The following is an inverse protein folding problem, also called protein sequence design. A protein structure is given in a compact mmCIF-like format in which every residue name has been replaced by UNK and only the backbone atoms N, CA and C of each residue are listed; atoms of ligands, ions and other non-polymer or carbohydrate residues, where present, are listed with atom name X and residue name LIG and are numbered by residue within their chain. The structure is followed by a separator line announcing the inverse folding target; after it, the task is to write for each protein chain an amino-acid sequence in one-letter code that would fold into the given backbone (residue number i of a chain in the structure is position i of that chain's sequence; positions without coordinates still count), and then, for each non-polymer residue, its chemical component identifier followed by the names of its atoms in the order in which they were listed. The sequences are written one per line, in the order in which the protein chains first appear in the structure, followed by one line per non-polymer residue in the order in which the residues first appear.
data_IF_429088402260
#
_entry.id   IF_429088402260
#
_cell.length_a   1.000
_cell.length_b   1.000
_cell.length_c   1.000
_cell.angle_alpha   90.00
_cell.angle_beta   90.00
_cell.angle_gamma   90.00
#
_symmetry.space_group_name_H-M   'P 1'
#
loop_
_entity.id
_entity.type
_entity.pdbx_description
1 polymer ?
#
# COMPACT_ATOMS: atom_id res chain seq x y z
N UNK A 1 -25.73 46.91 72.51
CA UNK A 1 -27.27 45.95 72.49
C UNK A 1 -26.59 44.95 72.00
N UNK A 2 -26.73 43.68 72.15
CA UNK A 2 -27.20 42.40 72.64
C UNK A 2 -27.78 41.67 70.97
N UNK A 3 -27.04 40.57 71.11
CA UNK A 3 -27.64 39.15 71.32
C UNK A 3 -26.98 37.93 70.83
N UNK A 4 -25.93 37.64 71.57
CA UNK A 4 -26.43 36.35 72.23
C UNK A 4 -25.74 34.99 71.32
N UNK A 5 -24.86 34.45 71.43
CA UNK A 5 -24.21 32.93 70.48
C UNK A 5 -25.61 31.84 71.24
N UNK A 6 -26.01 30.78 70.09
CA UNK A 6 -25.87 29.47 70.53
C UNK A 6 -24.99 28.66 69.90
N UNK A 7 -24.45 28.09 70.14
CA UNK A 7 -23.02 27.08 70.00
C UNK A 7 -24.33 25.59 69.89
N UNK A 8 -23.91 24.60 68.55
CA UNK A 8 -24.52 23.55 68.53
C UNK A 8 -23.15 22.63 67.89
N UNK A 9 -22.97 21.60 69.00
CA UNK A 9 -21.74 20.74 68.61
C UNK A 9 -22.62 19.45 68.03
N UNK A 10 -22.49 19.15 66.85
CA UNK A 10 -23.00 18.19 66.14
C UNK A 10 -21.51 17.17 66.21
N UNK A 11 -21.53 16.00 66.80
CA UNK A 11 -20.66 15.10 66.66
C UNK A 11 -20.79 14.47 65.69
N UNK A 12 -19.88 14.14 64.44
CA UNK A 12 -19.88 13.27 63.03
C UNK A 12 -19.34 12.56 63.22
N UNK A 13 -19.55 10.98 62.99
CA UNK A 13 -19.39 10.02 63.15
C UNK A 13 -19.13 9.79 61.72
N UNK A 14 -17.33 9.79 61.96
CA UNK A 14 -17.14 9.03 60.43
C UNK A 14 -17.28 7.45 60.73
N UNK A 15 -18.10 6.97 59.71
CA UNK A 15 -18.22 5.61 59.27
C UNK A 15 -17.15 5.45 58.08
N UNK A 16 -16.16 5.00 58.68
CA UNK A 16 -15.00 4.37 57.44
C UNK A 16 -15.63 3.13 56.52
N UNK A 17 -16.03 3.10 55.59
CA UNK A 17 -16.43 2.16 54.66
C UNK A 17 -15.49 1.77 53.89
N UNK A 18 -14.52 0.71 54.24
CA UNK A 18 -13.88 0.19 53.43
C UNK A 18 -14.25 -0.31 52.36
N UNK A 19 -13.50 -0.19 50.91
CA UNK A 19 -14.03 -0.50 49.89
C UNK A 19 -13.56 -1.55 49.43
N UNK A 20 -13.72 -2.80 49.35
CA UNK A 20 -13.01 -4.25 49.34
C UNK A 20 -13.16 -4.01 47.61
N UNK A 21 -11.94 -3.62 46.75
CA UNK A 21 -11.62 -3.83 45.07
C UNK A 21 -11.17 -5.23 44.65
N UNK A 22 -12.66 -5.56 44.41
CA UNK A 22 -12.71 -6.90 43.69
C UNK A 22 -11.54 -6.64 42.88
N UNK A 23 -10.83 -6.94 42.76
CA UNK A 23 -9.57 -7.61 41.51
C UNK A 23 -10.38 -8.56 40.36
N UNK A 24 -11.67 -8.55 39.23
CA UNK A 24 -11.62 -9.57 38.87
C UNK A 24 -10.77 -10.19 37.68
N UNK A 25 -9.96 -11.00 38.23
CA UNK A 25 -9.31 -11.63 37.18
C UNK A 25 -10.26 -11.64 35.76
N UNK A 26 -9.80 -11.12 34.78
CA UNK A 26 -10.36 -11.34 33.31
C UNK A 26 -9.70 -12.85 32.99
N UNK A 27 -10.54 -13.63 32.61
CA UNK A 27 -10.56 -14.94 32.11
C UNK A 27 -10.06 -14.61 30.95
N UNK A 28 -9.42 -15.35 30.08
CA UNK A 28 -8.66 -15.16 29.35
C UNK A 28 -10.12 -15.12 28.04
N UNK A 29 -9.88 -14.40 27.08
CA UNK A 29 -10.84 -14.28 25.75
C UNK A 29 -10.86 -15.54 25.18
N UNK A 30 -12.25 -16.52 24.98
CA UNK A 30 -11.76 -17.70 24.08
C UNK A 30 -11.52 -17.39 22.81
N UNK A 31 -10.40 -18.17 22.31
CA UNK A 31 -9.81 -17.82 21.06
C UNK A 31 -11.16 -18.06 19.87
N UNK A 32 -10.93 -17.09 19.07
CA UNK A 32 -12.31 -17.42 18.33
C UNK A 32 -11.96 -18.19 17.48
N UNK A 33 -13.22 -18.98 17.50
CA UNK A 33 -12.78 -20.62 16.80
C UNK A 33 -12.73 -19.80 15.05
N UNK A 34 -12.08 -20.93 14.25
CA UNK A 34 -12.08 -20.52 12.83
C UNK A 34 -12.82 -20.96 12.28
N UNK A 35 -13.51 -19.61 11.44
CA UNK A 35 -14.56 -19.71 10.25
C UNK A 35 -14.34 -20.68 9.45
N UNK A 36 -15.26 -21.44 10.04
CA UNK A 36 -15.32 -22.98 8.59
C UNK A 36 -15.15 -22.38 7.44
N UNK A 37 -13.90 -22.63 6.07
CA UNK A 37 -13.83 -22.17 5.13
C UNK A 37 -12.91 -20.70 4.98
N UNK A 38 -12.21 -20.57 5.91
CA UNK A 38 -11.42 -18.92 6.17
C UNK A 38 -10.13 -19.77 5.65
N UNK A 39 -9.01 -19.67 4.44
CA UNK A 39 -7.66 -19.35 4.14
C UNK A 39 -6.56 -19.83 5.80
N UNK A 40 -5.78 -20.74 5.28
CA UNK A 40 -5.10 -21.18 6.76
C UNK A 40 -3.39 -20.89 5.73
N UNK A 41 -3.17 -19.75 5.95
CA UNK A 41 -1.84 -19.67 4.84
C UNK A 41 -0.67 -19.90 6.04
N UNK A 42 -0.72 -19.41 7.29
CA UNK A 42 0.07 -20.08 8.00
C UNK A 42 0.50 -21.55 8.25
N UNK A 43 -0.41 -22.20 7.95
CA UNK A 43 -0.57 -23.51 8.15
C UNK A 43 -0.33 -24.25 6.71
N UNK A 44 -0.79 -23.80 5.57
CA UNK A 44 0.62 -23.89 4.24
C UNK A 44 2.01 -23.71 4.68
N UNK A 45 2.34 -22.01 4.86
CA UNK A 45 3.62 -22.17 5.05
C UNK A 45 4.30 -22.87 5.93
N UNK A 46 3.59 -23.66 7.03
CA UNK A 46 4.53 -24.52 7.99
C UNK A 46 4.36 -25.81 7.45
N UNK A 47 3.72 -26.11 6.59
CA UNK A 47 3.43 -27.71 5.38
C UNK A 47 4.64 -27.48 4.81
N UNK A 48 4.13 -26.27 3.74
CA UNK A 48 5.14 -26.93 2.57
C UNK A 48 6.17 -25.95 2.58
N UNK A 49 6.74 -25.58 3.86
CA UNK A 49 8.29 -24.61 3.91
C UNK A 49 8.66 -23.99 2.58
N UNK A 50 6.91 -22.96 1.52
CA UNK A 50 7.54 -22.16 0.73
C UNK A 50 6.65 -21.10 1.05
N UNK A 51 6.76 -19.66 0.73
CA UNK A 51 5.84 -18.81 0.27
C UNK A 51 5.70 -18.33 -1.32
N UNK A 52 4.69 -18.01 -2.33
CA UNK A 52 4.57 -17.67 -3.13
C UNK A 52 4.43 -16.34 -3.01
N UNK A 53 4.67 -15.24 -3.95
CA UNK A 53 5.01 -13.77 -3.87
C UNK A 53 5.17 -13.51 -5.09
N UNK A 54 3.46 -12.74 -5.40
CA UNK A 54 3.12 -12.17 -6.95
C UNK A 54 4.15 -10.84 -6.44
N UNK A 55 4.83 -10.39 -7.74
CA UNK A 55 6.00 -8.94 -7.89
C UNK A 55 5.14 -8.30 -9.19
N UNK A 56 5.51 -6.92 -9.00
CA UNK A 56 5.21 -6.33 -10.33
C UNK A 56 7.26 -6.77 -11.02
N UNK A 57 6.98 -6.62 -12.41
CA UNK A 57 8.77 -6.78 -13.17
C UNK A 57 8.92 -5.65 -13.68
N UNK A 58 7.91 -4.02 -13.50
CA UNK A 58 8.33 -3.03 -14.36
C UNK A 58 7.90 -1.70 -13.25
N UNK A 59 7.30 -1.77 -11.89
CA UNK A 59 7.27 -0.93 -11.40
C UNK A 59 8.33 -0.33 -10.57
N UNK A 60 9.67 0.46 -11.04
CA UNK A 60 10.39 1.36 -10.34
C UNK A 60 10.12 2.11 -9.95
N UNK A 61 10.82 2.31 -8.86
CA UNK A 61 11.67 2.04 -7.88
C UNK A 61 10.61 1.02 -6.70
N UNK A 62 9.52 1.11 -6.48
CA UNK A 62 8.29 -0.01 -5.49
C UNK A 62 8.82 -1.32 -5.88
N UNK A 63 8.55 -1.93 -6.79
CA UNK A 63 8.72 -3.60 -6.91
C UNK A 63 9.22 -3.48 -8.70
N UNK A 64 10.13 -4.33 -8.86
CA UNK A 64 10.41 -4.24 -10.30
C UNK A 64 11.73 -5.49 -10.38
N UNK A 65 11.74 -6.05 -11.47
CA UNK A 65 13.27 -6.85 -11.79
C UNK A 65 13.77 -6.36 -12.39
N UNK A 66 15.76 -6.45 -12.05
CA UNK A 66 16.33 -6.24 -12.98
C UNK A 66 17.59 -7.75 -13.52
N UNK A 67 17.80 -7.78 -14.65
CA UNK A 67 18.86 -8.93 -15.60
C UNK A 67 18.14 -10.32 -14.81
N UNK A 68 16.45 -10.65 -14.94
CA UNK A 68 16.55 -12.21 -14.66
C UNK A 68 16.51 -12.54 -12.78
N UNK A 69 17.02 -11.14 -12.58
CA UNK A 69 17.23 -11.66 -11.29
C UNK A 69 15.91 -11.42 -10.07
N UNK A 70 16.14 -11.97 -8.43
CA UNK A 70 15.14 -11.61 -7.61
C UNK A 70 14.53 -10.11 -8.06
N UNK A 71 13.38 -9.91 -8.00
CA UNK A 71 12.92 -8.55 -7.64
C UNK A 71 13.24 -7.82 -6.66
N UNK A 72 13.44 -6.47 -6.68
CA UNK A 72 14.08 -5.34 -5.94
C UNK A 72 12.85 -4.45 -5.86
N UNK A 73 13.35 -3.62 -4.58
CA UNK A 73 12.47 -2.20 -4.93
C UNK A 73 11.75 -1.97 -3.56
N UNK A 74 11.44 -0.91 -3.22
CA UNK A 74 10.79 -0.15 -1.77
C UNK A 74 10.22 -1.35 -1.36
N UNK A 75 9.06 -1.65 -2.23
CA UNK A 75 7.93 -2.82 -1.63
C UNK A 75 8.55 -4.12 -1.43
N UNK A 76 9.64 -4.56 -2.28
CA UNK A 76 10.01 -5.67 -2.14
C UNK A 76 11.31 -6.14 -0.45
N UNK A 77 11.69 -4.78 0.17
CA UNK A 77 12.58 -4.93 1.13
C UNK A 77 11.56 -4.48 1.82
N UNK A 78 10.08 -4.26 2.14
CA UNK A 78 9.25 -3.79 3.11
C UNK A 78 8.31 -5.98 3.09
N UNK A 79 8.47 -6.65 2.09
CA UNK A 79 7.93 -7.53 1.98
C UNK A 79 9.46 -8.74 2.53
N UNK A 80 10.15 -8.92 1.82
CA UNK A 80 11.20 -9.68 2.68
C UNK A 80 11.17 -9.29 4.44
N UNK A 81 11.12 -8.33 5.26
CA UNK A 81 10.47 -8.16 6.29
C UNK A 81 9.59 -8.52 6.83
N UNK A 82 8.31 -8.74 6.21
CA UNK A 82 7.14 -9.34 6.13
C UNK A 82 7.36 -10.94 5.90
N UNK A 83 8.14 -11.44 4.58
CA UNK A 83 8.28 -13.38 4.93
C UNK A 83 9.01 -13.67 5.97
N UNK A 84 10.05 -12.43 6.46
CA UNK A 84 10.80 -13.23 7.86
C UNK A 84 10.00 -13.16 8.88
N UNK A 85 8.92 -11.73 9.03
CA UNK A 85 8.29 -12.16 10.23
C UNK A 85 6.74 -13.73 10.07
N UNK A 86 6.55 -13.95 9.19
CA UNK A 86 5.69 -14.83 8.39
C UNK A 86 6.29 -16.28 9.27
N UNK A 87 7.79 -16.15 8.67
CA UNK A 87 8.67 -17.76 8.16
C UNK A 87 8.61 -18.06 9.99
N UNK A 88 8.47 -16.80 10.87
CA UNK A 88 8.59 -16.77 12.48
C UNK A 88 7.58 -17.36 13.45
N UNK A 89 6.18 -16.88 12.50
CA UNK A 89 5.33 -17.25 12.76
C UNK A 89 4.23 -18.53 12.52
N UNK A 90 4.96 -18.53 11.66
CA UNK A 90 4.54 -20.52 10.73
C UNK A 90 5.62 -21.43 11.18
N UNK A 91 6.85 -20.88 12.34
CA UNK A 91 8.02 -21.85 12.73
C UNK A 91 9.09 -22.12 11.63
N UNK A 92 9.06 -22.01 10.74
CA UNK A 92 9.71 -22.53 9.55
C UNK A 92 10.58 -20.85 9.14
N UNK A 93 11.50 -20.50 9.70
CA UNK A 93 12.50 -19.14 9.57
C UNK A 93 12.76 -19.45 8.11
N UNK A 94 13.28 -20.66 7.63
CA UNK A 94 13.88 -20.25 6.50
C UNK A 94 12.64 -20.95 5.34
N UNK A 95 11.46 -19.60 5.02
CA UNK A 95 11.12 -19.62 4.30
C UNK A 95 11.60 -19.99 2.92
N UNK A 96 11.64 -20.73 1.91
CA UNK A 96 11.88 -20.34 0.49
C UNK A 96 10.70 -19.72 -0.23
N UNK A 97 11.23 -18.68 -0.38
CA UNK A 97 10.31 -17.78 -1.63
C UNK A 97 10.54 -17.75 -3.03
N UNK A 98 9.30 -18.12 -3.62
CA UNK A 98 8.81 -18.19 -5.18
C UNK A 98 8.50 -17.18 -5.65
N UNK A 99 8.97 -16.39 -6.59
CA UNK A 99 8.49 -15.07 -6.92
C UNK A 99 7.77 -15.37 -8.22
N UNK A 100 6.50 -14.50 -8.40
CA UNK A 100 5.65 -14.68 -9.72
C UNK A 100 5.26 -13.13 -10.29
N UNK A 101 5.66 -12.69 -11.17
CA UNK A 101 5.31 -11.25 -11.76
C UNK A 101 4.12 -11.80 -12.75
N UNK A 102 3.68 -10.50 -12.79
CA UNK A 102 1.74 -10.54 -13.59
C UNK A 102 1.85 -8.58 -13.38
N UNK A 103 0.37 -8.75 -14.20
CA UNK A 103 -0.08 -7.23 -14.14
C UNK A 103 -0.87 -7.30 -12.95
N UNK A 104 -1.29 -5.44 -12.40
CA UNK A 104 -1.77 -5.61 -11.48
C UNK A 104 -2.95 -6.56 -11.22
N UNK A 105 -4.35 -6.97 -12.47
CA UNK A 105 -5.08 -7.84 -12.10
C UNK A 105 -4.61 -9.06 -12.47
N UNK A 106 -3.62 -9.69 -13.13
CA UNK A 106 -2.96 -11.36 -12.76
C UNK A 106 -2.77 -11.47 -10.97
N UNK A 107 -2.20 -10.46 -10.74
CA UNK A 107 -1.56 -10.33 -9.27
C UNK A 107 -2.73 -10.63 -8.18
N UNK A 108 -3.52 -9.78 -8.45
CA UNK A 108 -4.90 -9.66 -7.25
C UNK A 108 -5.54 -11.23 -7.36
N UNK A 109 -5.66 -11.44 -8.81
CA UNK A 109 -6.09 -13.25 -9.22
C UNK A 109 -5.16 -13.96 -8.36
N UNK A 110 -3.68 -13.71 -8.56
CA UNK A 110 -3.17 -15.18 -8.10
C UNK A 110 -3.57 -15.30 -6.21
N UNK A 111 -3.55 -13.96 -6.03
CA UNK A 111 -3.80 -14.15 -4.46
C UNK A 111 -5.23 -14.45 -4.15
N UNK A 112 -6.36 -14.09 -4.85
CA UNK A 112 -7.29 -14.60 -4.79
C UNK A 112 -7.86 -16.30 -4.79
N UNK A 113 -6.91 -16.58 -5.88
CA UNK A 113 -7.16 -17.95 -6.03
C UNK A 113 -5.93 -19.35 -4.96
N UNK A 114 -5.52 -18.74 -4.40
CA UNK A 114 -4.09 -19.31 -3.69
C UNK A 114 -3.09 -19.53 -4.32
N UNK A 115 -2.44 -19.37 -5.58
CA UNK A 115 -1.70 -19.55 -6.61
C UNK A 115 -0.22 -18.68 -5.88
N UNK A 116 -0.41 -17.39 -5.63
CA UNK A 116 0.26 -16.88 -4.44
C UNK A 116 -0.15 -16.41 -3.14
N UNK A 117 0.44 -16.56 -2.19
CA UNK A 117 -0.03 -16.02 -0.22
C UNK A 117 -0.01 -14.20 -0.14
N UNK A 118 0.93 -13.93 -1.12
CA UNK A 118 0.78 -12.12 -1.20
C UNK A 118 1.08 -11.62 -2.07
N UNK A 119 0.78 -10.50 -2.52
CA UNK A 119 1.28 -9.59 -3.36
C UNK A 119 1.94 -8.42 -2.98
N UNK A 120 3.49 -8.27 -3.11
CA UNK A 120 4.08 -7.43 -2.10
C UNK A 120 4.66 -6.42 -3.89
N UNK A 121 3.46 -5.78 -4.77
CA UNK A 121 3.73 -4.74 -5.47
C UNK A 121 3.66 -2.90 -4.94
N UNK A 122 2.92 -2.96 -6.17
CA UNK A 122 2.54 -1.32 -5.76
C UNK A 122 1.02 -1.56 -6.10
N UNK A 123 0.13 -2.08 -5.29
CA UNK A 123 -0.82 -2.39 -5.71
C UNK A 123 -1.74 -1.63 -4.58
N UNK A 124 -2.67 -0.78 -5.43
CA UNK A 124 -3.57 0.21 -4.67
C UNK A 124 -4.73 -0.98 -3.87
N UNK A 125 -5.11 -0.24 -2.87
CA UNK A 125 -6.10 -0.78 -2.42
C UNK A 125 -7.50 -0.05 -2.35
N UNK A 126 -8.91 -0.83 -3.00
CA UNK A 126 -9.72 -0.48 -2.97
C UNK A 126 -11.03 -1.35 -2.34
N UNK A 127 -12.14 -0.73 -2.59
CA UNK A 127 -13.19 -1.07 -2.25
C UNK A 127 -13.66 -1.97 -3.00
N UNK A 128 -13.38 -2.22 -4.66
CA UNK A 128 -13.62 -3.26 -5.41
C UNK A 128 -12.81 -4.23 -5.45
N UNK A 129 -11.48 -3.90 -5.14
CA UNK A 129 -10.45 -5.28 -5.13
C UNK A 129 -10.94 -5.76 -3.68
N UNK A 130 -11.22 -5.01 -2.84
CA UNK A 130 -11.32 -5.83 -1.05
C UNK A 130 -12.84 -7.03 -1.67
N UNK A 131 -13.52 -7.34 -2.77
CA UNK A 131 -13.69 -8.49 -2.76
C UNK A 131 -13.34 -9.75 -3.03
N UNK A 132 -12.09 -9.37 -3.58
CA UNK A 132 -11.59 -11.02 -3.99
C UNK A 132 -10.47 -10.86 -3.07
N UNK A 133 -9.67 -10.07 -2.54
CA UNK A 133 -8.56 -10.14 -1.55
C UNK A 133 -8.63 -9.23 -0.49
N UNK A 134 -8.08 -9.18 0.52
CA UNK A 134 -7.78 -8.45 1.59
C UNK A 134 -6.49 -7.57 1.77
N UNK A 135 -6.48 -6.13 2.20
CA UNK A 135 -5.35 -5.57 2.32
C UNK A 135 -4.64 -5.76 3.12
N UNK A 136 -2.87 -5.67 3.10
CA UNK A 136 -2.41 -5.26 4.82
C UNK A 136 -2.77 -3.35 5.32
N UNK A 137 -2.08 -3.15 6.09
CA UNK A 137 -1.60 -1.94 6.24
C UNK A 137 -0.99 -0.88 5.57
N UNK A 138 -1.21 0.39 5.08
CA UNK A 138 -0.75 0.75 3.64
C UNK A 138 0.87 0.89 4.12
N UNK A 139 1.46 0.80 2.89
CA UNK A 139 3.25 0.99 2.67
C UNK A 139 3.07 1.50 2.00
N UNK A 140 2.49 2.64 1.22
CA UNK A 140 2.62 4.44 0.54
C UNK A 140 1.74 4.65 0.01
N UNK A 141 1.69 5.94 0.32
CA UNK A 141 0.72 6.81 -0.53
C UNK A 141 1.49 7.96 -1.55
N UNK A 142 0.48 7.81 -2.29
CA UNK A 142 0.63 8.11 -3.95
C UNK A 142 -0.44 8.66 -4.74
N UNK A 143 -0.36 9.49 -6.03
CA UNK A 143 -1.00 10.10 -6.84
C UNK A 143 -0.86 9.63 -8.18
N UNK A 144 -2.14 9.48 -8.57
CA UNK A 144 -2.22 9.39 -10.11
C UNK A 144 -1.75 10.35 -11.00
N UNK A 145 -0.92 10.45 -11.77
CA UNK A 145 -0.96 11.50 -12.83
C UNK A 145 -0.50 11.18 -14.39
N UNK A 146 0.35 12.73 -15.21
CA UNK A 146 0.67 12.68 -16.44
C UNK A 146 1.90 12.84 -16.80
N UNK A 147 2.19 11.66 -17.41
CA UNK A 147 3.71 11.77 -17.89
C UNK A 147 3.94 12.59 -19.40
N UNK A 148 4.20 13.66 -19.67
CA UNK A 148 4.06 14.39 -20.69
C UNK A 148 5.65 14.75 -21.39
N UNK A 149 6.00 15.03 -22.79
CA UNK A 149 7.07 15.94 -23.37
C UNK A 149 7.24 17.08 -22.27
N UNK A 150 8.31 17.50 -22.01
CA UNK A 150 8.67 19.05 -21.70
C UNK A 150 8.31 20.17 -22.66
N UNK A 151 7.74 21.20 -22.41
CA UNK A 151 7.31 22.23 -23.01
C UNK A 151 6.49 21.65 -24.52
N UNK A 152 5.89 20.64 -24.47
CA UNK A 152 5.05 20.27 -25.45
C UNK A 152 3.68 20.79 -25.31
N UNK A 153 2.73 20.07 -26.27
CA UNK A 153 1.08 20.82 -26.12
C UNK A 153 0.48 20.30 -24.84
N UNK A 154 1.10 19.21 -23.82
CA UNK A 154 0.05 19.32 -23.09
C UNK A 154 0.40 19.87 -22.14
N UNK A 155 -0.08 20.85 -21.13
CA UNK A 155 0.60 21.41 -19.75
C UNK A 155 -0.12 21.37 -18.40
N UNK A 156 -2.17 20.80 -18.53
CA UNK A 156 -2.89 20.68 -17.53
C UNK A 156 -3.79 20.07 -18.88
N UNK A 157 -4.60 19.19 -17.83
CA UNK A 157 -5.72 17.89 -18.01
C UNK A 157 -6.29 18.40 -19.42
N UNK A 158 -6.74 19.64 -19.10
CA UNK A 158 -8.21 20.19 -20.64
C UNK A 158 -6.88 20.39 -21.81
N UNK A 159 -5.98 19.79 -21.79
CA UNK A 159 -4.97 20.43 -23.26
C UNK A 159 -5.07 19.00 -23.77
N UNK A 160 -5.89 17.48 -23.42
CA UNK A 160 -5.55 16.49 -23.46
C UNK A 160 -7.06 15.61 -24.92
N UNK A 161 -7.80 17.13 -24.89
CA UNK A 161 -8.72 17.43 -25.93
C UNK A 161 -8.04 17.00 -27.55
N UNK A 162 -8.60 15.88 -28.20
CA UNK A 162 -7.95 15.48 -29.25
C UNK A 162 -6.55 14.68 -29.18
N UNK A 163 -6.02 14.82 -28.26
CA UNK A 163 -4.97 13.93 -27.62
C UNK A 163 -5.20 12.25 -27.81
N UNK A 164 -3.74 11.87 -27.61
CA UNK A 164 -3.52 10.80 -27.71
C UNK A 164 -3.29 10.17 -26.26
N UNK A 165 -4.00 9.50 -25.91
CA UNK A 165 -3.37 9.15 -24.36
C UNK A 165 -2.71 7.54 -24.03
N UNK A 166 -1.78 7.32 -23.32
CA UNK A 166 -1.51 6.15 -22.81
C UNK A 166 -1.82 5.67 -21.74
N UNK A 167 -2.46 4.45 -21.19
CA UNK A 167 -2.38 4.05 -20.00
C UNK A 167 -2.47 2.82 -19.91
N UNK A 168 -2.06 1.93 -18.58
CA UNK A 168 -1.73 0.21 -18.29
C UNK A 168 -3.24 -0.03 -18.12
N UNK A 169 -3.13 -0.76 -18.57
CA UNK A 169 -4.86 -1.62 -18.22
C UNK A 169 -5.31 -1.93 -17.02
N UNK A 170 -6.26 -1.90 -16.63
CA UNK A 170 -6.76 -3.11 -15.27
C UNK A 170 -5.98 -2.18 -14.22
N UNK A 171 -5.99 -0.91 -14.05
CA UNK A 171 -5.19 -0.32 -13.17
C UNK A 171 -6.06 0.73 -12.54
N UNK A 172 -6.16 1.59 -11.34
CA UNK A 172 -6.76 2.37 -10.61
C UNK A 172 -6.80 3.61 -11.75
N UNK A 173 -5.64 4.20 -12.18
CA UNK A 173 -5.48 5.43 -12.72
C UNK A 173 -6.35 5.15 -14.35
N UNK A 174 -6.21 3.97 -14.53
CA UNK A 174 -7.09 3.84 -15.96
C UNK A 174 -8.67 4.34 -15.90
N UNK A 175 -9.13 3.24 -14.80
CA UNK A 175 -10.64 3.74 -14.00
C UNK A 175 -10.94 5.39 -14.05
N UNK A 176 -9.76 6.16 -13.43
CA UNK A 176 -10.04 7.50 -12.90
C UNK A 176 -10.14 8.13 -14.00
N UNK A 177 -8.79 8.08 -15.15
CA UNK A 177 -8.84 8.53 -16.28
C UNK A 177 -9.99 8.72 -17.30
N UNK A 178 -10.49 7.53 -17.13
CA UNK A 178 -12.23 7.08 -17.92
C UNK A 178 -12.90 8.40 -17.31
N UNK A 179 -13.03 8.62 -16.33
CA UNK A 179 -13.99 8.80 -15.42
C UNK A 179 -13.58 10.40 -15.52
N UNK A 180 -12.43 10.71 -15.45
CA UNK A 180 -12.07 12.71 -15.31
C UNK A 180 -12.07 13.26 -17.07
N UNK A 181 -12.03 12.45 -18.29
CA UNK A 181 -12.42 12.85 -19.59
C UNK A 181 -14.17 12.80 -19.57
N UNK A 182 -14.66 11.93 -18.72
CA UNK A 182 -16.31 11.92 -19.01
C UNK A 182 -16.68 13.38 -18.67
N UNK A 183 -16.39 13.48 -17.10
CA UNK A 183 -16.71 14.49 -16.20
C UNK A 183 -16.25 15.96 -16.37
N UNK A 184 -15.30 16.33 -17.36
CA UNK A 184 -14.30 17.84 -17.48
C UNK A 184 -14.51 17.51 -18.98
N UNK A 185 -15.39 16.46 -19.67
CA UNK A 185 -15.82 16.98 -20.94
C UNK A 185 -15.02 17.01 -21.83
N UNK A 186 -13.64 15.69 -21.90
CA UNK A 186 -12.32 15.98 -22.62
C UNK A 186 -12.76 14.88 -23.66
N UNK A 187 -12.45 15.14 -25.15
CA UNK A 187 -12.49 14.26 -25.67
C UNK A 187 -11.09 13.58 -26.77
N UNK A 188 -10.01 13.06 -25.49
CA UNK A 188 -9.11 12.44 -26.05
C UNK A 188 -9.20 10.52 -26.54
N UNK A 189 -7.95 10.22 -27.35
CA UNK A 189 -7.95 8.87 -27.63
C UNK A 189 -7.41 8.02 -26.64
N UNK A 190 -7.66 7.31 -25.91
CA UNK A 190 -6.84 6.32 -24.87
C UNK A 190 -6.88 5.13 -25.78
N UNK A 191 -5.05 4.68 -25.35
CA UNK A 191 -4.55 3.19 -25.70
C UNK A 191 -4.58 2.87 -24.95
N UNK A 192 -4.89 1.35 -24.31
CA UNK A 192 -4.45 0.96 -23.04
C UNK A 192 -3.94 -0.18 -23.37
N UNK A 193 -2.43 -0.24 -22.50
CA UNK A 193 -1.03 -0.68 -22.69
C UNK A 193 -0.86 -1.72 -21.91
N UNK A 194 0.33 -2.54 -21.86
CA UNK A 194 0.17 -3.81 -21.33
C UNK A 194 1.64 -3.58 -19.96
N UNK A 195 2.55 -2.82 -20.68
CA UNK A 195 4.30 -2.49 -19.99
C UNK A 195 3.94 -1.11 -19.77
N UNK A 196 4.75 -0.61 -18.89
CA UNK A 196 5.10 0.66 -18.90
C UNK A 196 5.83 1.57 -19.87
N UNK A 197 6.99 0.63 -19.95
CA UNK A 197 8.01 0.75 -20.88
C UNK A 197 7.87 0.88 -22.43
N UNK A 198 6.52 0.59 -23.08
CA UNK A 198 5.95 0.56 -24.16
C UNK A 198 5.02 2.11 -24.54
N UNK A 199 4.46 2.49 -23.03
CA UNK A 199 4.24 4.27 -22.95
C UNK A 199 5.35 4.80 -23.13
N UNK A 200 6.19 5.00 -22.11
CA UNK A 200 7.06 6.03 -22.65
C UNK A 200 7.85 5.55 -23.99
N UNK A 201 7.80 4.43 -24.49
CA UNK A 201 8.62 4.76 -26.04
C UNK A 201 8.01 5.04 -27.02
N UNK A 202 6.64 4.89 -26.57
CA UNK A 202 5.48 5.80 -27.89
C UNK A 202 4.82 6.92 -27.26
N UNK A 203 5.56 7.55 -26.12
CA UNK A 203 5.30 8.88 -25.79
C UNK A 203 6.76 9.89 -26.64
N UNK A 204 7.86 9.28 -26.09
CA UNK A 204 9.43 9.63 -26.97
C UNK A 204 9.17 9.81 -28.58
N UNK A 205 8.58 8.52 -29.21
CA UNK A 205 8.39 8.88 -30.61
C UNK A 205 7.00 9.33 -31.04
N UNK A 206 6.54 10.28 -30.39
CA UNK A 206 5.08 11.31 -30.75
C UNK A 206 3.99 10.51 -31.27
N UNK A 207 3.68 8.97 -30.51
CA UNK A 207 2.50 8.15 -31.05
C UNK A 207 1.87 8.38 -29.67
N UNK A 208 1.95 9.14 -28.71
CA UNK A 208 0.90 9.39 -27.80
C UNK A 208 1.79 10.81 -27.29
N UNK A 209 0.56 11.63 -26.76
CA UNK A 209 0.64 13.19 -26.14
C UNK A 209 1.14 13.01 -24.85
N UNK A 210 0.32 11.67 -23.99
CA UNK A 210 0.85 11.75 -22.62
C UNK A 210 0.70 10.66 -22.25
N UNK A 211 1.06 10.23 -21.42
CA UNK A 211 1.56 8.45 -20.60
C UNK A 211 0.34 8.55 -19.08
N UNK A 212 -0.66 8.17 -18.87
CA UNK A 212 -1.01 8.35 -17.66
C UNK A 212 -0.65 7.41 -16.49
N UNK A 213 -0.52 7.20 -15.49
CA UNK A 213 0.23 6.07 -14.14
C UNK A 213 0.14 6.74 -13.19
N UNK A 214 0.70 6.04 -11.83
CA UNK A 214 1.20 6.69 -10.35
C UNK A 214 2.45 7.59 -10.90
N UNK A 215 2.44 8.27 -9.95
CA UNK A 215 3.68 9.48 -10.24
C UNK A 215 5.03 8.73 -9.70
N UNK A 216 4.62 8.23 -9.12
CA UNK A 216 6.69 7.62 -8.77
C UNK A 216 6.58 6.64 -9.60
N UNK A 217 6.05 5.80 -9.85
CA UNK A 217 6.34 4.94 -11.56
C UNK A 217 6.77 5.50 -12.50
N UNK A 218 5.70 6.93 -12.96
CA UNK A 218 5.91 7.50 -14.30
C UNK A 218 7.31 8.39 -13.96
N UNK A 219 7.64 8.38 -13.13
CA UNK A 219 9.35 9.17 -12.45
C UNK A 219 10.09 8.30 -12.90
N UNK A 220 10.30 6.98 -12.20
CA UNK A 220 10.60 6.23 -12.42
C UNK A 220 11.19 5.45 -14.01
N UNK A 221 10.11 5.57 -14.58
CA UNK A 221 10.31 5.27 -16.15
C UNK A 221 10.56 6.24 -16.45
N UNK A 222 10.52 7.50 -16.61
CA UNK A 222 11.39 9.12 -16.87
C UNK A 222 12.66 9.07 -17.07
N UNK A 223 13.24 8.40 -15.85
CA UNK A 223 14.44 8.33 -15.08
C UNK A 223 15.27 7.34 -16.42
N UNK A 224 14.58 5.91 -16.70
CA UNK A 224 15.27 4.82 -17.77
C UNK A 224 15.20 5.56 -19.32
N UNK A 225 13.81 6.46 -19.11
CA UNK A 225 14.27 7.00 -20.82
C UNK A 225 15.47 7.49 -21.64
N UNK A 226 15.16 7.69 -22.82
CA UNK A 226 16.06 8.04 -23.54
C UNK A 226 16.81 8.74 -23.55
N UNK A 227 15.96 9.84 -23.37
CA UNK A 227 16.04 11.48 -22.71
C UNK A 227 15.24 11.99 -21.79
N UNK A 228 15.26 11.51 -20.25
CA UNK A 228 14.98 12.02 -19.52
C UNK A 228 14.24 13.40 -19.07
N UNK A 229 15.29 14.55 -19.46
CA UNK A 229 14.94 15.65 -19.15
C UNK A 229 13.75 16.80 -20.52
N UNK A 230 13.31 15.59 -21.71
CA UNK A 230 12.61 15.87 -22.47
C UNK A 230 11.12 15.97 -22.02
N UNK A 231 10.79 14.94 -20.70
CA UNK A 231 10.02 14.57 -20.20
C UNK A 231 9.54 15.33 -18.72
N UNK A 232 7.96 15.34 -18.48
CA UNK A 232 7.97 16.33 -17.25
C UNK A 232 6.39 16.03 -16.61
N UNK A 233 6.21 15.71 -15.67
CA UNK A 233 5.27 15.35 -14.84
C UNK A 233 4.29 16.43 -14.59
N UNK A 234 3.16 16.64 -14.91
CA UNK A 234 2.38 17.79 -14.82
C UNK A 234 1.78 17.38 -12.97
N UNK A 235 1.23 18.69 -12.62
CA UNK A 235 1.72 18.68 -11.13
C UNK A 235 0.00 18.42 -10.79
N UNK A 236 -1.09 18.19 -11.72
CA UNK A 236 -2.48 17.86 -11.49
C UNK A 236 -2.33 16.54 -11.02
N UNK A 237 -3.22 16.05 -10.04
CA UNK A 237 -3.18 14.96 -9.36
C UNK A 237 -4.62 14.30 -10.09
N UNK A 238 -5.02 13.26 -10.93
CA UNK A 238 -5.52 12.36 -11.36
C UNK A 238 -6.81 11.39 -9.88
N UNK A 239 -5.81 11.02 -9.21
CA UNK A 239 -6.07 10.13 -8.61
C UNK A 239 -5.41 10.51 -7.01
N UNK A 240 -6.11 9.39 -5.54
CA UNK A 240 -5.11 8.92 -4.77
C UNK A 240 -5.15 7.40 -4.64
N UNK A 241 -3.85 7.22 -4.33
CA UNK A 241 -3.41 5.60 -4.27
C UNK A 241 -2.93 5.42 -3.21
N UNK A 242 -4.10 4.94 -2.33
CA UNK A 242 -3.34 3.93 -0.88
C UNK A 242 -2.62 2.55 -1.53
N UNK A 243 -1.43 2.19 -1.52
CA UNK A 243 -0.88 0.95 -1.39
C UNK A 243 -0.66 0.30 -0.40
N UNK A 244 -1.35 -0.72 -0.50
CA UNK A 244 -0.81 -2.18 0.53
C UNK A 244 -0.71 -3.05 -0.48
N UNK A 245 -0.18 -4.15 0.30
CA UNK A 245 -0.06 -5.78 0.18
C UNK A 245 -1.14 -6.45 0.28
N UNK A 246 -1.67 -7.04 -0.40
CA UNK A 246 -2.55 -7.74 -1.40
C UNK A 246 -2.61 -9.20 -0.35
N UNK A 247 -3.36 -9.84 0.29
CA UNK A 247 -3.38 -11.36 1.22
C UNK A 247 -4.74 -11.94 0.88
N UNK A 248 -4.82 -13.10 1.16
CA UNK A 248 -6.21 -13.70 1.00
C UNK A 248 -7.10 -13.31 1.53
N UNK A 249 -8.40 -13.44 0.83
CA UNK A 249 -9.66 -12.76 1.54
C UNK A 249 -9.93 -13.63 2.76
N UNK A 250 -9.93 -12.70 4.54
CA UNK A 250 -10.94 -13.74 5.56
C UNK A 250 -9.46 -14.27 6.12
N UNK A 251 -8.10 -14.15 5.79
CA UNK A 251 -7.28 -14.56 6.59
C UNK A 251 -6.74 -13.26 7.29
N UNK A 252 -7.44 -13.39 8.73
CA UNK A 252 -7.30 -13.09 9.41
C UNK A 252 -5.60 -13.09 10.11
N UNK A 253 -5.26 -14.33 10.80
CA UNK A 253 -4.01 -14.21 11.34
C UNK A 253 -2.98 -14.47 10.62
N UNK A 254 -3.23 -14.53 9.40
CA UNK A 254 -1.79 -14.25 8.09
C UNK A 254 -1.90 -12.82 7.96
N UNK A 255 -2.91 -12.29 7.83
CA UNK A 255 -3.21 -10.52 7.49
C UNK A 255 -1.87 -9.76 8.88
N UNK A 256 -2.62 -10.53 10.04
CA UNK A 256 -2.04 -9.95 11.85
C UNK A 256 -0.91 -10.36 11.46
N UNK A 257 0.09 -10.94 11.24
CA UNK A 257 1.23 -11.12 11.18
C UNK A 257 1.79 -10.58 9.85
N UNK A 258 1.47 -10.18 8.71
CA UNK A 258 1.67 -9.33 7.74
C UNK A 258 1.93 -7.96 8.71
N UNK A 259 0.79 -7.55 8.63
CA UNK A 259 0.82 -6.01 9.67
C UNK A 259 1.76 -5.82 10.77
N UNK A 260 1.96 -6.80 11.94
CA UNK A 260 3.15 -7.23 12.66
C UNK A 260 4.20 -6.41 12.54
N UNK A 261 4.86 -6.79 11.03
CA UNK A 261 6.02 -7.29 10.37
C UNK A 261 6.08 -5.68 9.81
N UNK A 262 5.10 -4.90 9.42
CA UNK A 262 5.03 -3.63 8.88
C UNK A 262 5.31 -2.59 9.91
N UNK A 263 4.31 -2.63 11.23
CA UNK A 263 4.53 -1.73 11.93
C UNK A 263 5.73 -1.79 12.83
N UNK A 264 6.70 -3.39 12.69
CA UNK A 264 7.78 -3.26 13.48
C UNK A 264 8.78 -2.50 12.54
N UNK A 265 8.83 -2.23 11.55
CA UNK A 265 9.41 -1.50 10.31
C UNK A 265 9.53 0.11 10.49
N UNK A 266 8.16 -0.08 10.58
CA UNK A 266 7.75 1.99 10.89
C UNK A 266 8.28 1.95 12.08
N UNK A 267 8.05 1.06 13.51
CA UNK A 267 8.67 1.91 14.97
C UNK A 267 10.47 1.93 15.51
N UNK A 268 10.81 0.72 14.64
CA UNK A 268 12.24 0.74 14.55
C UNK A 268 13.33 1.68 13.50
N UNK A 269 12.51 2.77 12.78
CA UNK A 269 13.61 3.66 11.97
C UNK A 269 13.98 2.83 10.51
N UNK A 270 13.82 1.44 10.53
CA UNK A 270 14.24 1.22 9.73
C UNK A 270 13.56 1.40 8.09
N UNK A 271 12.34 1.72 8.57
CA UNK A 271 11.43 2.61 6.78
C UNK A 271 12.56 3.69 6.64
N UNK A 272 12.94 4.52 6.76
CA UNK A 272 13.81 5.73 6.97
C UNK A 272 14.97 5.16 6.09
N UNK A 273 15.94 4.74 6.16
CA UNK A 273 16.67 3.41 5.67
C UNK A 273 15.95 2.82 4.08
N UNK A 274 15.39 2.45 4.13
CA UNK A 274 14.21 1.42 3.14
C UNK A 274 14.22 3.05 1.88
N UNK A 275 13.42 3.71 2.80
CA UNK A 275 13.17 5.00 1.90
C UNK A 275 14.15 5.64 1.30
N UNK A 276 15.18 6.25 1.97
CA UNK A 276 16.71 6.59 1.26
C UNK A 276 17.02 5.69 0.17
N UNK A 277 16.92 4.82 0.73
CA UNK A 277 17.40 3.90 -0.69
C UNK A 277 17.29 3.80 -1.82
N UNK A 278 15.74 3.96 -2.01
CA UNK A 278 14.58 3.67 -3.09
C UNK A 278 14.47 4.99 -3.52
N UNK A 279 13.57 5.57 -2.69
CA UNK A 279 12.87 7.02 -2.79
C UNK A 279 13.81 8.03 -2.75
N UNK A 280 14.65 8.07 -1.43
CA UNK A 280 15.54 9.58 -1.64
C UNK A 280 15.92 9.68 -2.29
N UNK A 281 16.66 9.22 -3.85
CA UNK A 281 16.91 10.68 -5.27
C UNK A 281 15.63 11.05 -5.72
N UNK A 282 14.81 10.83 -5.41
CA UNK A 282 13.05 11.58 -6.00
C UNK A 282 12.36 12.43 -4.82
N UNK A 283 12.93 12.07 -3.71
CA UNK A 283 12.66 13.39 -2.71
C UNK A 283 12.50 12.84 -1.42
N UNK A 284 12.00 13.69 -0.35
CA UNK A 284 11.84 13.42 1.01
C UNK A 284 10.21 12.82 1.11
N UNK A 285 10.19 11.73 2.15
CA UNK A 285 8.68 11.57 2.57
C UNK A 285 7.62 13.05 2.92
N UNK A 286 6.20 13.04 2.10
CA UNK A 286 5.08 14.15 1.96
C UNK A 286 5.05 13.86 4.02
N UNK A 287 4.53 14.96 4.20
CA UNK A 287 3.88 15.32 5.27
C UNK A 287 2.83 14.20 5.72
N UNK A 288 1.75 14.09 4.78
CA UNK A 288 0.87 12.95 4.33
C UNK A 288 1.40 11.39 4.22
N UNK A 289 2.29 11.19 3.66
CA UNK A 289 3.05 10.19 3.98
C UNK A 289 3.92 9.49 5.23
N UNK A 290 4.37 10.87 5.87
CA UNK A 290 5.05 10.20 7.50
C UNK A 290 3.49 10.29 8.17
N UNK A 291 2.34 11.09 8.21
CA UNK A 291 1.26 11.14 8.75
C UNK A 291 0.90 9.23 8.64
N UNK A 292 0.56 8.76 7.26
CA UNK A 292 0.55 7.26 7.12
C UNK A 292 1.32 6.55 7.87
N UNK A 293 2.53 6.43 7.65
CA UNK A 293 2.86 5.47 8.57
C UNK A 293 2.98 5.83 9.78
N UNK A 294 3.06 7.13 10.52
CA UNK A 294 2.63 6.77 12.31
C UNK A 294 1.73 6.04 12.22
N UNK A 295 0.23 6.81 11.64
CA UNK A 295 -0.78 5.73 11.73
C UNK A 295 -1.34 4.68 11.74
N UNK A 296 -0.16 3.70 10.74
CA UNK A 296 -0.41 2.38 10.35
C UNK A 296 0.96 1.30 11.62
N UNK A 297 1.31 2.18 12.14
CA UNK A 297 2.38 1.93 13.42
C UNK A 297 1.56 1.22 14.43
N UNK A 298 0.85 0.81 14.42
CA UNK A 298 -0.03 0.24 15.29
C UNK A 298 0.34 -0.65 16.72
N UNK A 299 0.41 0.47 17.34
CA UNK A 299 0.48 -0.78 19.10
C UNK A 299 0.80 -2.23 19.63
N UNK A 300 1.85 -2.60 19.82
CA UNK A 300 1.48 -4.05 20.65
C UNK A 300 0.38 -4.37 21.33
#
# INVERSE_FOLDING_TARGET
MNRLLIALLAATTLATTSFATLSAAQAPSPAAAPIRGAPDTLGKLRSSRQINVAVSADSFPLSFVKDKNEPIGYSIDLCKRVIAQLGRAAGVPDLKTNWFTGTVAERIAMVASGQADIDCANTTATLSRMKDVDFSSLIFLESGGLLVKDGGPVQKFADLSGRNIGVLAGTTTEARLDALLKERLVNAKVSRLKEGNEGVAMLEAGKLDAFAGDKVKLVGLAVQAKDPKALAILSEDLSFEPLAFAVPRGDSPFRLEVNRALTQVYLSGELETIFKAWLGPIGRPTGLLGAMYLLNAIPQ
#
